data_IF_066180480502
#
_entry.id   IF_066180480502
#
_cell.length_a   1.000
_cell.length_b   1.000
_cell.length_c   1.000
_cell.angle_alpha   90.00
_cell.angle_beta   90.00
_cell.angle_gamma   90.00
#
_symmetry.space_group_name_H-M   'P 1'
#
loop_
_entity.id
_entity.type
_entity.pdbx_description
1 polymer ?
#
# COMPACT_ATOMS: atom_id res chain seq x y z
N UNK A 1 -33.93 5.92 -32.65
CA UNK A 1 -34.77 5.79 -31.32
C UNK A 1 -35.34 4.51 -31.09
N UNK A 2 -34.62 3.80 -30.05
CA UNK A 2 -34.42 2.50 -29.55
C UNK A 2 -35.70 2.40 -28.65
N UNK A 3 -37.07 2.02 -28.37
CA UNK A 3 -37.68 1.81 -28.21
C UNK A 3 -37.61 0.81 -26.64
N UNK A 4 -36.71 1.08 -25.76
CA UNK A 4 -36.78 -0.43 -25.01
C UNK A 4 -38.48 -1.14 -24.03
N UNK A 5 -39.04 -2.15 -24.37
CA UNK A 5 -40.03 -2.84 -23.62
C UNK A 5 -40.01 -2.54 -22.40
N UNK A 6 -41.30 -2.58 -21.91
CA UNK A 6 -41.54 -2.68 -20.13
C UNK A 6 -41.07 -3.93 -19.79
N UNK A 7 -40.56 -3.81 -18.83
CA UNK A 7 -40.01 -5.07 -17.95
C UNK A 7 -41.46 -5.64 -16.68
N UNK A 8 -41.89 -6.68 -17.14
CA UNK A 8 -43.12 -7.70 -16.79
C UNK A 8 -42.66 -7.51 -14.68
N UNK A 9 -43.87 -6.52 -14.26
CA UNK A 9 -44.33 -6.47 -12.71
C UNK A 9 -44.61 -7.71 -12.31
N UNK A 10 -43.49 -9.09 -11.89
CA UNK A 10 -44.08 -10.26 -11.42
C UNK A 10 -43.29 -10.34 -10.14
N UNK A 11 -43.89 -10.71 -9.18
CA UNK A 11 -43.66 -11.69 -8.14
C UNK A 11 -41.87 -11.37 -7.40
N UNK A 12 -41.55 -10.55 -6.59
CA UNK A 12 -40.45 -11.22 -6.04
C UNK A 12 -41.03 -12.02 -4.44
N UNK A 13 -40.64 -12.80 -4.20
CA UNK A 13 -40.99 -14.09 -3.40
C UNK A 13 -40.69 -12.94 -1.97
N UNK A 14 -41.56 -12.73 -1.17
CA UNK A 14 -41.75 -12.02 0.63
C UNK A 14 -40.83 -13.26 1.25
N UNK A 15 -39.51 -12.84 0.84
CA UNK A 15 -38.38 -13.36 1.89
C UNK A 15 -38.49 -12.63 3.53
N UNK A 16 -39.74 -13.06 3.74
CA UNK A 16 -39.95 -12.32 5.21
C UNK A 16 -38.89 -13.83 6.06
N UNK A 17 -38.07 -13.74 6.19
CA UNK A 17 -36.98 -14.42 6.89
C UNK A 17 -36.82 -12.99 8.32
N UNK A 18 -37.25 -13.86 9.47
CA UNK A 18 -37.33 -13.75 10.56
C UNK A 18 -36.01 -13.29 11.08
N UNK A 19 -35.29 -11.74 10.77
CA UNK A 19 -34.44 -11.14 10.73
C UNK A 19 -34.16 -10.81 12.54
N UNK A 20 -34.74 -11.94 13.44
CA UNK A 20 -34.56 -11.59 15.09
C UNK A 20 -33.29 -11.79 15.49
N UNK A 21 -32.58 -10.21 15.12
CA UNK A 21 -31.39 -10.02 15.63
C UNK A 21 -31.37 -10.12 17.15
N UNK A 22 -30.99 -11.39 17.57
CA UNK A 22 -30.32 -11.80 18.94
C UNK A 22 -29.48 -10.54 19.28
N UNK A 23 -29.70 -9.96 20.02
CA UNK A 23 -29.21 -8.87 20.85
C UNK A 23 -29.31 -9.38 22.14
N UNK A 24 -28.08 -10.52 22.43
CA UNK A 24 -28.11 -11.06 23.54
C UNK A 24 -26.50 -10.99 23.53
N UNK A 25 -25.52 -10.42 24.19
CA UNK A 25 -25.07 -10.53 25.37
C UNK A 25 -24.53 -9.05 25.74
N UNK A 26 -25.10 -8.58 27.03
CA UNK A 26 -24.91 -7.89 27.76
C UNK A 26 -23.49 -8.35 28.28
N UNK A 27 -22.44 -7.68 27.60
CA UNK A 27 -20.59 -8.39 28.17
C UNK A 27 -20.19 -7.41 29.12
N UNK A 28 -20.48 -8.00 30.25
CA UNK A 28 -19.66 -7.67 32.05
C UNK A 28 -18.32 -7.46 31.14
N UNK A 29 -17.72 -5.50 31.31
CA UNK A 29 -16.76 -5.13 30.57
C UNK A 29 -15.81 -5.81 31.46
N UNK A 30 -15.29 -7.61 31.19
CA UNK A 30 -13.56 -8.11 31.64
C UNK A 30 -12.46 -6.76 32.42
N UNK A 31 -12.36 -6.70 33.18
CA UNK A 31 -11.39 -6.06 33.77
C UNK A 31 -10.53 -5.90 32.57
N UNK A 32 -9.59 -4.66 32.10
CA UNK A 32 -8.93 -4.58 30.76
C UNK A 32 -7.45 -5.04 31.68
N UNK A 33 -7.55 -5.95 30.99
CA UNK A 33 -6.18 -6.97 31.50
C UNK A 33 -5.33 -5.35 31.17
N UNK A 34 -3.94 -5.36 32.17
CA UNK A 34 -2.87 -4.29 31.26
C UNK A 34 -2.54 -4.85 30.06
N UNK A 35 -2.28 -3.84 28.57
CA UNK A 35 -2.04 -4.21 27.94
C UNK A 35 -0.56 -5.02 28.10
N UNK A 36 -0.48 -6.00 27.64
CA UNK A 36 1.11 -6.32 27.82
C UNK A 36 1.97 -5.63 26.79
N UNK A 37 2.90 -4.99 27.33
CA UNK A 37 3.66 -4.48 26.46
C UNK A 37 4.34 -5.11 25.02
N UNK A 38 3.66 -4.86 23.87
CA UNK A 38 4.07 -5.19 22.93
C UNK A 38 5.74 -5.14 22.29
N UNK A 39 6.40 -6.16 22.66
CA UNK A 39 7.87 -5.68 22.42
C UNK A 39 7.91 -6.09 20.82
N UNK A 40 8.05 -4.85 20.21
CA UNK A 40 8.13 -4.69 18.78
C UNK A 40 9.73 -5.00 18.19
N UNK A 41 10.06 -6.16 17.19
CA UNK A 41 11.31 -6.13 17.06
C UNK A 41 11.66 -5.09 16.39
N UNK A 42 12.93 -5.35 16.38
CA UNK A 42 13.94 -4.47 15.68
C UNK A 42 14.20 -4.17 14.09
N UNK A 43 13.97 -5.52 13.69
CA UNK A 43 13.31 -5.29 12.61
C UNK A 43 12.11 -4.67 11.66
N UNK A 44 11.25 -4.91 12.33
CA UNK A 44 9.78 -3.86 12.34
C UNK A 44 10.02 -2.33 12.71
N UNK A 45 10.71 -2.19 13.51
CA UNK A 45 10.79 -0.77 14.15
C UNK A 45 11.63 0.34 12.44
N UNK A 46 11.88 -0.24 11.87
CA UNK A 46 12.67 0.92 10.57
C UNK A 46 11.54 0.97 10.07
N UNK A 47 10.60 -0.38 9.62
CA UNK A 47 9.30 0.20 8.54
C UNK A 47 8.59 0.98 9.21
N UNK A 48 7.77 0.68 10.80
CA UNK A 48 7.48 1.88 11.65
C UNK A 48 7.95 3.24 11.84
N UNK A 49 9.54 3.77 11.73
CA UNK A 49 9.57 5.02 11.64
C UNK A 49 9.82 5.56 10.02
N UNK A 50 9.66 4.83 9.20
CA UNK A 50 9.44 5.22 7.25
C UNK A 50 7.57 5.22 7.62
N UNK A 51 7.13 4.68 8.00
CA UNK A 51 5.48 4.72 8.03
C UNK A 51 5.33 6.20 8.70
N UNK A 52 5.64 6.64 9.94
CA UNK A 52 5.86 7.94 10.47
C UNK A 52 6.21 9.09 9.70
N UNK A 53 7.38 8.81 9.10
CA UNK A 53 8.08 10.19 8.15
C UNK A 53 7.35 10.09 7.34
N UNK A 54 6.93 9.51 6.53
CA UNK A 54 5.29 9.35 5.60
C UNK A 54 4.36 10.48 5.92
N UNK A 55 3.94 9.69 7.08
CA UNK A 55 2.25 10.30 7.27
C UNK A 55 2.46 12.18 8.00
N UNK A 56 3.48 12.34 8.35
CA UNK A 56 4.01 13.66 8.88
C UNK A 56 4.36 14.37 7.28
N UNK A 57 5.14 13.80 6.68
CA UNK A 57 5.36 14.08 5.02
C UNK A 57 3.86 14.77 4.54
N UNK A 58 2.57 13.80 4.58
CA UNK A 58 1.80 13.77 4.01
C UNK A 58 0.71 14.98 4.43
N UNK A 59 0.81 14.89 6.09
CA UNK A 59 0.02 15.86 6.32
C UNK A 59 1.06 17.94 6.15
N UNK A 60 1.90 17.58 5.67
CA UNK A 60 2.86 18.78 5.57
C UNK A 60 2.45 19.14 4.00
N UNK A 61 2.42 18.15 3.26
CA UNK A 61 1.91 18.29 1.66
C UNK A 61 0.37 18.82 1.92
N UNK A 62 -0.45 18.78 3.13
CA UNK A 62 -1.61 19.24 3.27
C UNK A 62 -1.97 20.60 3.21
N UNK A 63 -0.91 20.97 4.67
CA UNK A 63 -0.98 22.19 4.52
C UNK A 63 -0.23 22.98 3.73
N UNK A 64 0.82 22.56 3.06
CA UNK A 64 1.12 23.19 1.52
C UNK A 64 0.21 23.52 0.78
N UNK A 65 -0.73 22.53 0.50
CA UNK A 65 -2.02 22.53 -0.04
C UNK A 65 -2.79 23.63 -0.01
N UNK A 66 -3.25 23.69 1.23
CA UNK A 66 -3.95 24.89 1.55
C UNK A 66 -3.57 26.12 1.99
N UNK A 67 -2.16 26.20 2.12
CA UNK A 67 -1.47 27.12 1.95
C UNK A 67 -1.03 27.47 0.37
N UNK A 68 -1.17 27.13 -0.71
CA UNK A 68 -0.81 26.93 -2.02
C UNK A 68 -2.30 27.89 -2.51
N UNK A 69 -3.69 27.43 -1.96
CA UNK A 69 -4.84 27.79 -2.28
C UNK A 69 -4.78 29.34 -2.27
N UNK A 70 -4.56 30.03 -1.05
CA UNK A 70 -4.28 31.32 -1.33
C UNK A 70 -3.62 32.15 -1.57
N UNK A 71 -2.42 31.61 -2.16
CA UNK A 71 -1.14 32.42 -3.06
C UNK A 71 -1.29 31.93 -4.42
N UNK A 72 -1.64 30.95 -4.81
CA UNK A 72 -1.80 30.98 -6.23
C UNK A 72 -3.10 30.73 -7.13
N UNK A 73 -3.53 31.16 -8.20
CA UNK A 73 -4.93 30.65 -8.51
C UNK A 73 -5.60 29.11 -8.76
N UNK A 74 -6.45 28.74 -8.44
CA UNK A 74 -7.13 27.43 -8.12
C UNK A 74 -6.92 26.59 -9.54
N UNK A 75 -6.62 25.77 -9.18
CA UNK A 75 -6.81 24.49 -10.70
C UNK A 75 -8.33 24.36 -10.81
N UNK A 76 -8.19 24.50 -12.42
CA UNK A 76 -9.75 24.28 -12.61
C UNK A 76 -10.07 23.15 -13.53
N UNK A 77 -11.74 22.90 -13.47
CA UNK A 77 -11.85 21.45 -14.35
C UNK A 77 -11.49 20.75 -13.47
N UNK A 78 -11.00 19.90 -14.40
CA UNK A 78 -10.51 18.00 -14.07
C UNK A 78 -9.36 17.97 -12.92
N UNK A 79 -8.24 19.45 -13.11
CA UNK A 79 -7.19 19.51 -12.58
C UNK A 79 -7.54 19.29 -10.59
N UNK A 80 -8.73 20.48 -10.39
CA UNK A 80 -9.29 20.62 -9.50
C UNK A 80 -9.56 19.01 -9.13
N UNK A 81 -10.63 18.35 -9.27
CA UNK A 81 -10.92 16.85 -9.15
C UNK A 81 -10.05 16.46 -8.79
N UNK A 82 -8.93 16.10 -9.36
CA UNK A 82 -7.76 15.58 -9.33
C UNK A 82 -7.25 15.65 -7.30
N UNK A 83 -6.89 17.14 -7.36
CA UNK A 83 -6.39 17.77 -6.30
C UNK A 83 -6.88 17.42 -4.92
N UNK A 84 -8.61 17.43 -5.30
CA UNK A 84 -9.09 17.05 -4.04
C UNK A 84 -9.61 15.62 -3.70
N UNK A 85 -9.69 14.91 -4.82
CA UNK A 85 -8.95 13.48 -5.12
C UNK A 85 -8.17 12.75 -4.17
N UNK A 86 -7.56 13.80 -4.58
CA UNK A 86 -5.53 13.43 -3.54
C UNK A 86 -5.56 13.76 -2.46
N UNK A 87 -6.06 14.16 -2.23
CA UNK A 87 -6.70 15.46 -0.47
C UNK A 87 -6.91 14.70 0.28
N UNK A 88 -8.69 14.28 -0.21
CA UNK A 88 -9.15 13.27 0.39
C UNK A 88 -8.24 11.92 0.78
N UNK A 89 -7.85 11.24 -0.38
CA UNK A 89 -6.96 9.86 0.07
C UNK A 89 -5.73 10.14 0.75
N UNK A 90 -4.86 11.26 0.88
CA UNK A 90 -4.16 11.80 2.14
C UNK A 90 -4.51 12.00 3.41
N UNK A 91 -5.87 12.75 3.15
CA UNK A 91 -6.34 12.53 4.62
C UNK A 91 -6.98 11.12 4.95
N UNK A 92 -7.57 10.12 4.64
CA UNK A 92 -7.82 9.28 4.83
C UNK A 92 -6.71 8.04 5.35
N UNK A 93 -5.85 8.44 4.44
CA UNK A 93 -4.42 7.31 4.60
C UNK A 93 -3.67 7.92 6.06
N UNK A 94 -3.48 9.35 6.40
CA UNK A 94 -3.19 10.12 7.48
C UNK A 94 -3.64 9.59 8.78
N UNK A 95 -4.63 9.82 8.16
CA UNK A 95 -5.87 9.73 9.80
C UNK A 95 -6.05 8.38 9.67
N UNK A 96 -6.51 7.17 9.21
CA UNK A 96 -6.28 5.82 8.99
C UNK A 96 -5.02 5.52 10.05
N UNK A 97 -4.10 5.57 9.20
CA UNK A 97 -2.53 5.06 9.70
C UNK A 97 -2.31 5.61 10.91
N UNK A 98 -2.52 7.00 11.16
CA UNK A 98 -2.19 7.28 12.56
C UNK A 98 -2.01 6.14 13.55
N UNK A 99 -3.67 6.00 14.53
CA UNK A 99 -3.62 5.03 15.72
C UNK A 99 -2.42 3.83 14.95
N UNK A 100 -2.16 3.40 14.02
CA UNK A 100 -1.21 1.95 14.54
C UNK A 100 0.23 2.77 14.49
N UNK A 101 0.73 3.77 13.28
CA UNK A 101 1.83 4.03 14.26
C UNK A 101 1.96 5.14 15.26
N UNK A 102 0.92 5.34 16.22
CA UNK A 102 1.61 6.15 17.85
C UNK A 102 1.63 4.85 18.04
N UNK A 103 2.93 5.68 19.09
CA UNK A 103 3.56 4.44 19.96
C UNK A 103 2.49 3.32 20.80
N UNK A 104 1.07 4.14 21.30
CA UNK A 104 -0.09 3.48 22.15
C UNK A 104 -0.67 2.24 21.63
N UNK A 105 -0.99 2.93 20.41
CA UNK A 105 -2.29 2.18 19.44
C UNK A 105 -2.50 0.71 18.96
N UNK A 106 -0.83 0.53 18.14
CA UNK A 106 -0.44 -0.69 17.71
C UNK A 106 -1.07 -2.07 18.25
N UNK A 107 -0.62 -2.01 19.72
CA UNK A 107 -1.10 -3.21 21.00
C UNK A 107 -2.62 -3.19 20.65
N UNK A 108 -3.54 -2.03 20.69
CA UNK A 108 -4.97 -2.26 20.17
C UNK A 108 -5.46 -2.93 19.03
N UNK A 109 -4.90 -1.95 18.23
CA UNK A 109 -4.79 -2.49 16.45
C UNK A 109 -4.80 -4.32 16.23
N UNK A 110 -3.38 -4.34 16.69
CA UNK A 110 -2.97 -5.90 16.91
C UNK A 110 -4.08 -7.16 17.43
N UNK A 111 -4.27 -6.58 18.40
CA UNK A 111 -5.78 -7.23 19.47
C UNK A 111 -6.87 -7.73 19.00
N UNK A 112 -7.60 -6.30 18.42
CA UNK A 112 -8.58 -6.15 17.49
C UNK A 112 -8.23 -7.25 16.14
N UNK A 113 -7.62 -7.08 15.53
CA UNK A 113 -7.18 -8.09 14.24
C UNK A 113 -7.79 -6.22 13.00
N UNK A 114 -7.43 -5.45 13.26
CA UNK A 114 -7.53 -4.14 12.52
C UNK A 114 -6.55 -4.24 11.40
N UNK A 115 -5.54 -4.76 11.60
CA UNK A 115 -3.65 -4.41 10.85
C UNK A 115 -4.24 -4.68 9.58
N UNK A 116 -5.60 -5.54 8.89
CA UNK A 116 -5.23 -5.83 7.64
C UNK A 116 -6.54 -4.97 6.81
N UNK A 117 -7.81 -4.45 7.92
CA UNK A 117 -8.57 -3.56 7.06
C UNK A 117 -7.52 -1.78 7.18
N UNK A 118 -6.61 -2.01 7.82
CA UNK A 118 -6.09 -0.72 7.32
C UNK A 118 -5.11 -0.72 6.66
N UNK A 119 -4.66 -1.86 6.06
CA UNK A 119 -3.38 -1.78 5.43
C UNK A 119 -4.43 -1.47 3.53
N UNK A 120 -5.69 -2.72 3.36
CA UNK A 120 -6.57 -2.40 2.63
C UNK A 120 -6.72 -1.23 2.62
N UNK A 121 -7.13 0.07 3.38
CA UNK A 121 -6.82 1.43 3.34
C UNK A 121 -5.95 1.97 3.01
N UNK A 122 -4.85 1.74 3.43
CA UNK A 122 -3.85 2.50 2.87
C UNK A 122 -3.14 2.01 1.87
N UNK A 123 -3.42 0.88 0.83
CA UNK A 123 -3.56 0.51 -0.52
C UNK A 123 -4.60 1.32 -1.24
N UNK A 124 -6.26 1.21 -0.69
CA UNK A 124 -6.97 1.93 -1.36
C UNK A 124 -6.58 3.75 -2.00
N UNK A 125 -6.40 4.12 -0.85
CA UNK A 125 -5.76 5.41 -0.48
C UNK A 125 -5.03 5.87 -1.61
N UNK A 126 -3.78 5.04 -2.17
CA UNK A 126 -2.65 4.49 -2.50
C UNK A 126 -3.35 4.98 -4.08
N UNK A 127 -4.03 3.76 -4.24
CA UNK A 127 -4.62 3.50 -5.70
C UNK A 127 -5.47 5.01 -5.87
N UNK A 128 -6.53 4.93 -5.50
CA UNK A 128 -6.84 6.53 -5.98
C UNK A 128 -5.99 7.72 -6.15
N UNK A 129 -4.89 7.93 -5.28
CA UNK A 129 -3.79 8.58 -5.67
C UNK A 129 -3.20 8.43 -6.47
N UNK A 130 -2.54 7.48 -7.11
CA UNK A 130 -2.26 7.19 -8.38
C UNK A 130 -3.03 7.24 -9.28
N UNK A 131 -3.75 6.85 -9.66
CA UNK A 131 -5.48 7.12 -10.30
C UNK A 131 -5.61 8.51 -10.44
N UNK A 132 -5.75 9.35 -9.16
CA UNK A 132 -5.41 11.00 -9.49
C UNK A 132 -4.38 11.33 -10.21
N UNK A 133 -3.34 10.95 -10.14
CA UNK A 133 -1.68 11.27 -11.30
C UNK A 133 -2.09 10.48 -12.23
N UNK A 134 -2.21 9.53 -12.97
CA UNK A 134 -2.56 9.37 -14.16
C UNK A 134 -3.59 10.22 -14.68
N UNK A 135 -4.87 10.08 -14.33
CA UNK A 135 -6.14 11.23 -14.80
C UNK A 135 -4.80 12.30 -14.92
N UNK A 136 -4.76 13.25 -14.41
CA UNK A 136 -3.40 14.12 -14.64
C UNK A 136 -3.10 14.50 -15.57
N UNK A 137 -1.99 13.51 -15.78
CA UNK A 137 -0.91 13.29 -17.07
C UNK A 137 -1.93 12.49 -18.66
N UNK A 138 -2.65 11.99 -18.26
CA UNK A 138 -2.70 11.14 -19.96
C UNK A 138 -4.14 11.73 -21.10
N UNK A 139 -4.97 12.44 -20.53
CA UNK A 139 -5.70 13.19 -21.55
C UNK A 139 -5.81 14.57 -21.11
N UNK A 140 -5.14 15.33 -22.45
CA UNK A 140 -5.20 16.95 -21.95
C UNK A 140 -4.03 17.27 -21.16
N UNK A 141 -3.77 16.69 -20.82
CA UNK A 141 -3.01 17.10 -19.61
C UNK A 141 -1.22 17.39 -19.49
N UNK A 142 -0.68 17.80 -18.67
CA UNK A 142 0.82 17.89 -18.33
C UNK A 142 1.47 17.15 -19.81
N UNK A 143 1.50 16.01 -19.53
CA UNK A 143 2.57 15.33 -20.39
C UNK A 143 2.31 15.80 -21.61
N UNK A 144 1.01 16.01 -22.16
CA UNK A 144 0.60 16.04 -23.74
C UNK A 144 0.84 17.94 -24.38
N UNK A 145 0.85 18.34 -23.29
CA UNK A 145 1.41 19.96 -23.04
C UNK A 145 2.73 19.85 -23.40
N UNK A 146 3.73 18.67 -22.88
CA UNK A 146 5.10 18.95 -22.59
C UNK A 146 6.16 18.25 -24.07
N UNK A 147 4.63 17.34 -25.02
CA UNK A 147 4.63 16.50 -25.93
C UNK A 147 4.60 17.38 -27.15
N UNK A 148 3.39 18.15 -26.92
CA UNK A 148 3.16 19.56 -27.84
C UNK A 148 4.21 20.50 -28.13
N UNK A 149 4.96 20.45 -26.97
CA UNK A 149 5.94 21.77 -27.24
C UNK A 149 7.39 21.30 -27.21
N UNK A 150 7.45 20.28 -28.75
CA UNK A 150 8.28 20.15 -29.82
C UNK A 150 9.05 21.17 -30.14
N UNK A 151 8.47 22.46 -30.23
CA UNK A 151 8.70 23.64 -30.06
C UNK A 151 9.79 24.43 -29.38
N UNK A 152 10.92 23.82 -29.36
CA UNK A 152 12.24 23.83 -28.39
C UNK A 152 13.31 24.77 -28.99
N UNK A 153 12.70 25.95 -29.39
CA UNK A 153 13.33 27.23 -30.09
C UNK A 153 12.87 28.44 -29.30
N UNK A 154 14.11 28.50 -28.45
CA UNK A 154 14.62 29.75 -27.74
C UNK A 154 14.17 30.14 -26.59
N UNK A 155 14.46 29.84 -25.37
CA UNK A 155 13.95 30.30 -24.41
C UNK A 155 13.09 30.12 -23.36
N UNK A 156 12.87 28.52 -22.97
CA UNK A 156 11.84 27.78 -22.09
C UNK A 156 12.15 28.35 -20.91
N UNK A 157 11.14 28.59 -19.76
CA UNK A 157 11.45 28.99 -18.37
C UNK A 157 11.93 27.75 -17.78
N UNK A 158 12.49 28.11 -16.93
CA UNK A 158 12.81 27.03 -15.62
C UNK A 158 12.13 25.55 -15.32
N UNK A 159 12.08 24.73 -15.11
CA UNK A 159 11.60 23.15 -14.97
C UNK A 159 10.13 23.21 -14.44
N UNK A 160 10.55 24.25 -13.23
CA UNK A 160 9.55 24.30 -11.87
C UNK A 160 8.42 25.32 -12.45
N UNK A 161 8.73 26.51 -13.72
CA UNK A 161 7.62 27.06 -14.52
C UNK A 161 7.01 26.31 -15.17
N UNK A 162 7.76 25.09 -15.74
CA UNK A 162 6.58 24.37 -16.64
C UNK A 162 6.03 23.38 -15.68
N UNK A 163 6.70 22.67 -14.74
CA UNK A 163 5.82 21.92 -13.61
C UNK A 163 5.29 22.86 -12.76
N UNK A 164 3.45 23.38 -12.53
CA UNK A 164 3.24 23.82 -12.25
C UNK A 164 2.80 23.08 -10.70
N UNK A 165 2.97 24.66 -9.28
CA UNK A 165 3.55 23.84 -8.10
C UNK A 165 2.42 22.93 -7.46
N UNK A 166 1.19 22.26 -8.29
CA UNK A 166 -0.22 21.97 -7.99
C UNK A 166 0.45 20.76 -8.40
N UNK A 167 1.26 20.15 -9.64
CA UNK A 167 1.98 18.80 -9.67
C UNK A 167 3.05 18.37 -9.33
N UNK A 168 3.71 19.47 -8.79
CA UNK A 168 4.78 19.02 -7.66
C UNK A 168 4.27 18.80 -6.19
N UNK A 169 2.85 18.98 -6.03
CA UNK A 169 2.54 18.68 -4.40
C UNK A 169 1.49 17.60 -5.29
N UNK A 170 0.62 16.94 -6.22
CA UNK A 170 0.36 16.09 -6.68
C UNK A 170 1.26 14.53 -6.49
N UNK A 171 2.75 15.13 -7.60
CA UNK A 171 3.80 14.09 -7.40
C UNK A 171 4.79 13.31 -5.91
N UNK A 172 4.21 14.67 -5.20
CA UNK A 172 4.92 14.58 -3.62
C UNK A 172 4.10 13.34 -2.95
N UNK A 173 2.59 14.06 -3.21
CA UNK A 173 1.49 13.22 -2.21
C UNK A 173 1.87 11.80 -2.81
N UNK A 174 1.75 11.03 -4.13
CA UNK A 174 1.94 9.48 -4.53
C UNK A 174 2.93 9.45 -4.02
N UNK A 175 4.83 10.06 -4.12
CA UNK A 175 5.53 9.73 -3.12
C UNK A 175 5.66 9.12 -2.57
N UNK A 176 4.81 9.74 -0.92
CA UNK A 176 4.53 9.78 0.13
C UNK A 176 3.89 8.81 0.59
N UNK A 177 2.37 8.17 -0.50
CA UNK A 177 1.21 7.22 -0.58
C UNK A 177 2.32 5.93 -0.91
N UNK A 178 3.16 6.13 -1.84
CA UNK A 178 3.65 5.04 -2.12
C UNK A 178 4.27 4.57 -0.95
N UNK A 179 5.41 5.19 -0.50
CA UNK A 179 6.27 5.01 0.84
C UNK A 179 5.51 5.06 1.68
N UNK A 180 4.56 5.25 2.32
CA UNK A 180 3.75 4.75 3.56
C UNK A 180 2.93 3.21 3.38
N UNK A 181 2.66 2.65 2.16
CA UNK A 181 2.21 1.42 2.08
C UNK A 181 3.14 0.44 1.38
N UNK A 182 4.61 0.81 0.89
CA UNK A 182 5.67 -0.38 0.83
C UNK A 182 6.40 -0.31 2.55
N UNK A 183 6.32 0.42 3.44
CA UNK A 183 6.67 0.51 4.50
C UNK A 183 5.33 -0.33 5.58
N UNK A 184 4.00 0.24 5.61
CA UNK A 184 3.12 -0.18 5.73
C UNK A 184 3.25 -1.88 5.94
N UNK A 185 3.54 -2.24 4.31
CA UNK A 185 3.12 -3.32 3.95
C UNK A 185 4.92 -4.42 4.57
N UNK A 186 6.39 -3.62 4.86
CA UNK A 186 7.10 -4.32 5.35
C UNK A 186 6.84 -4.54 6.96
N UNK A 187 5.94 -3.57 7.25
CA UNK A 187 5.68 -3.90 9.00
C UNK A 187 4.81 -5.18 9.16
N UNK A 188 3.95 -5.22 8.23
CA UNK A 188 2.91 -6.64 8.22
C UNK A 188 3.87 -7.44 7.99
N UNK A 189 4.13 -7.75 6.95
CA UNK A 189 4.86 -8.98 6.74
C UNK A 189 5.91 -9.43 8.30
N UNK A 190 6.72 -8.37 8.35
CA UNK A 190 7.72 -8.81 9.59
C UNK A 190 6.75 -9.22 10.69
N UNK A 191 5.97 -8.55 10.96
CA UNK A 191 5.08 -8.80 12.12
C UNK A 191 4.20 -9.93 12.23
N UNK A 192 3.92 -10.89 10.54
CA UNK A 192 3.34 -11.91 10.66
C UNK A 192 4.37 -13.49 10.34
N UNK A 193 5.55 -12.88 9.89
CA UNK A 193 6.48 -13.60 9.85
C UNK A 193 6.92 -14.08 11.46
N UNK A 194 7.28 -13.13 12.25
CA UNK A 194 7.30 -13.67 13.88
C UNK A 194 6.30 -14.50 14.36
N UNK A 195 5.02 -14.88 13.70
CA UNK A 195 4.00 -15.51 14.07
C UNK A 195 3.18 -14.26 15.34
N UNK A 196 3.24 -13.00 15.53
CA UNK A 196 3.14 -12.17 16.17
C UNK A 196 1.60 -11.83 15.72
N UNK A 197 0.91 -12.41 14.30
CA UNK A 197 0.08 -11.79 13.89
C UNK A 197 -0.33 -12.90 13.00
N UNK A 198 -2.11 -13.27 13.02
CA UNK A 198 -2.90 -12.50 14.10
C UNK A 198 -3.08 -13.52 15.42
N UNK A 199 -3.43 -12.61 16.37
CA UNK A 199 -2.93 -13.18 17.98
C UNK A 199 -3.70 -14.35 18.25
N UNK A 200 -2.72 -15.11 18.90
CA UNK A 200 -3.52 -16.80 19.35
C UNK A 200 -3.83 -17.52 17.87
N UNK A 201 -3.29 -17.38 16.76
CA UNK A 201 -3.27 -18.29 15.53
C UNK A 201 -1.94 -18.93 16.02
N UNK A 202 -1.57 -20.45 15.97
CA UNK A 202 -0.14 -20.88 15.94
C UNK A 202 0.36 -20.51 15.23
N UNK A 203 1.45 -21.71 14.32
CA UNK A 203 2.83 -21.21 13.46
C UNK A 203 1.73 -20.94 12.28
N UNK A 204 2.01 -19.53 11.77
CA UNK A 204 1.76 -19.32 10.24
C UNK A 204 2.34 -19.72 9.09
N UNK A 205 2.16 -19.85 8.21
CA UNK A 205 3.56 -19.85 7.11
C UNK A 205 4.42 -18.86 6.96
N UNK A 206 5.25 -19.66 6.51
CA UNK A 206 6.45 -17.68 6.53
C UNK A 206 6.33 -17.24 5.27
N UNK A 207 5.49 -17.81 4.06
CA UNK A 207 5.44 -17.12 3.16
C UNK A 207 3.97 -16.20 3.15
N UNK A 208 4.56 -15.04 2.69
CA UNK A 208 3.07 -13.91 2.65
C UNK A 208 2.87 -13.48 1.96
N UNK A 209 2.00 -13.41 0.80
CA UNK A 209 1.62 -13.53 -0.34
C UNK A 209 1.27 -11.79 -0.53
N UNK A 210 1.74 -10.76 -1.22
CA UNK A 210 0.95 -9.48 -1.60
C UNK A 210 -0.14 -9.40 -1.91
N UNK A 211 -0.85 -10.42 -2.56
CA UNK A 211 -2.41 -10.12 -2.26
C UNK A 211 -3.43 -10.81 -1.09
N UNK A 212 -2.48 -11.03 0.10
CA UNK A 212 -3.00 -10.69 1.37
C UNK A 212 -3.32 -8.97 1.97
N UNK A 213 -2.75 -7.95 1.40
CA UNK A 213 -2.64 -6.90 1.27
C UNK A 213 -4.27 -6.42 0.83
N UNK A 214 -4.98 -7.16 0.07
CA UNK A 214 -6.10 -6.99 -0.57
C UNK A 214 -7.51 -7.63 -0.21
N UNK A 215 -7.01 -8.80 0.17
CA UNK A 215 -8.12 -9.43 0.89
C UNK A 215 -7.77 -10.53 2.01
N UNK A 216 -8.51 -9.41 3.02
CA UNK A 216 -8.59 -10.24 4.38
C UNK A 216 -7.61 -11.81 4.61
N UNK A 217 -6.83 -12.21 5.45
CA UNK A 217 -6.21 -13.32 5.33
C UNK A 217 -7.09 -14.24 5.72
N UNK A 218 -8.53 -13.69 6.13
CA UNK A 218 -9.67 -15.17 6.73
C UNK A 218 -9.81 -15.07 4.74
N UNK A 219 -10.57 -14.58 4.07
CA UNK A 219 -11.18 -14.80 2.75
C UNK A 219 -9.80 -15.24 1.68
N UNK A 220 -8.81 -15.46 2.02
CA UNK A 220 -7.65 -15.70 1.28
C UNK A 220 -7.97 -17.38 1.80
N UNK A 221 -7.48 -17.71 2.99
CA UNK A 221 -7.54 -18.87 3.49
C UNK A 221 -9.51 -19.70 3.02
N UNK A 222 -10.22 -19.06 2.86
CA UNK A 222 -11.69 -19.62 2.56
C UNK A 222 -11.41 -20.03 1.21
N UNK A 223 -10.62 -18.92 0.21
CA UNK A 223 -10.05 -19.23 -1.03
C UNK A 223 -9.28 -20.56 -1.48
N UNK A 224 -8.53 -20.55 -0.59
CA UNK A 224 -7.39 -21.95 -0.42
C UNK A 224 -7.89 -23.47 -0.45
N UNK A 225 -9.31 -22.99 0.45
CA UNK A 225 -9.66 -24.39 0.76
C UNK A 225 -10.66 -24.88 -0.14
N UNK A 226 -11.05 -23.91 -0.86
CA UNK A 226 -12.06 -23.98 -1.83
C UNK A 226 -11.62 -24.46 -2.95
N UNK A 227 -10.11 -24.23 -3.34
CA UNK A 227 -9.02 -24.63 -4.21
C UNK A 227 -8.32 -25.79 -4.26
N UNK A 228 -8.19 -26.00 -2.63
CA UNK A 228 -7.85 -27.49 -2.11
C UNK A 228 -8.96 -28.59 -2.72
N UNK A 229 -10.14 -28.79 -2.58
CA UNK A 229 -10.86 -29.61 -2.44
C UNK A 229 -11.51 -29.17 -4.09
N UNK A 230 -11.18 -28.82 -4.86
CA UNK A 230 -11.98 -28.93 -6.16
C UNK A 230 -10.72 -29.26 -7.59
N UNK A 231 -9.31 -28.78 -7.31
CA UNK A 231 -8.41 -29.07 -8.32
C UNK A 231 -8.47 -30.59 -9.11
N UNK A 232 -9.17 -31.66 -8.39
CA UNK A 232 -8.91 -32.59 -8.93
C UNK A 232 -10.35 -32.67 -10.29
N UNK A 233 -11.44 -31.55 -10.23
CA UNK A 233 -12.41 -31.40 -11.19
C UNK A 233 -11.79 -30.68 -12.05
N UNK A 234 -11.26 -29.41 -12.10
CA UNK A 234 -10.24 -28.90 -12.89
C UNK A 234 -9.46 -29.30 -13.62
N UNK A 235 -9.46 -30.19 -14.61
CA UNK A 235 -8.91 -30.80 -15.93
C UNK A 235 -8.02 -30.16 -16.39
N UNK A 236 -7.25 -29.43 -15.47
CA UNK A 236 -5.72 -29.00 -15.99
C UNK A 236 -4.64 -30.06 -16.22
N UNK A 237 -5.13 -31.10 -17.01
CA UNK A 237 -4.02 -31.89 -17.60
C UNK A 237 -2.53 -31.55 -17.37
N UNK A 238 -1.92 -32.17 -15.93
CA UNK A 238 -1.02 -32.15 -15.90
C UNK A 238 -0.11 -32.19 -17.03
N UNK A 239 0.83 -31.47 -17.34
CA UNK A 239 1.88 -31.16 -18.18
C UNK A 239 3.08 -32.08 -17.70
N UNK A 240 2.91 -33.61 -17.28
CA UNK A 240 3.78 -34.06 -16.80
C UNK A 240 4.44 -34.48 -18.00
N UNK A 241 5.34 -33.56 -18.55
CA UNK A 241 5.91 -34.00 -19.83
C UNK A 241 7.31 -33.03 -19.69
N UNK A 242 7.38 -32.25 -18.38
CA UNK A 242 9.16 -31.53 -18.22
C UNK A 242 9.32 -32.37 -16.97
N UNK A 243 9.66 -33.45 -17.31
CA UNK A 243 10.34 -34.27 -16.50
C UNK A 243 11.69 -33.60 -16.08
N UNK A 244 12.01 -33.52 -14.69
CA UNK A 244 13.23 -32.39 -14.31
C UNK A 244 14.24 -33.41 -14.83
N UNK A 245 15.29 -32.68 -16.05
CA UNK A 245 16.26 -33.22 -15.87
C UNK A 245 17.28 -32.40 -14.83
N UNK A 246 17.54 -33.75 -13.97
CA UNK A 246 18.64 -32.66 -12.62
C UNK A 246 19.73 -31.88 -13.42
N UNK A 247 19.71 -30.62 -12.94
CA UNK A 247 20.97 -29.94 -12.99
C UNK A 247 22.46 -30.93 -12.97
N UNK A 248 23.12 -31.16 -14.14
CA UNK A 248 24.44 -32.07 -13.99
C UNK A 248 25.38 -31.38 -11.97
N UNK A 249 25.80 -32.22 -11.38
CA UNK A 249 26.21 -32.19 -10.61
C UNK A 249 27.41 -31.00 -10.64
N UNK A 250 27.48 -29.83 -10.22
CA UNK A 250 28.14 -28.80 -10.31
C UNK A 250 29.56 -29.09 -9.38
N UNK A 251 30.70 -29.13 -10.32
CA UNK A 251 31.87 -29.30 -10.06
C UNK A 251 32.43 -28.54 -8.84
N UNK A 252 33.26 -29.60 -7.82
CA UNK A 252 33.60 -28.89 -6.64
C UNK A 252 34.31 -27.52 -6.51
N UNK A 253 33.84 -25.99 -5.92
CA UNK A 253 34.98 -25.03 -5.97
C UNK A 253 36.24 -25.85 -5.33
N UNK A 254 37.11 -25.23 -6.44
CA UNK A 254 38.83 -25.06 -6.29
C UNK A 254 38.89 -24.38 -4.90
N UNK A 255 39.85 -25.01 -4.16
CA UNK A 255 40.64 -24.22 -3.00
C UNK A 255 40.75 -22.86 -3.14
N UNK A 256 40.06 -21.72 -2.46
CA UNK A 256 40.49 -20.29 -2.59
C UNK A 256 41.38 -20.25 -1.68
N UNK A 257 42.79 -20.26 -2.67
CA UNK A 257 44.04 -19.79 -2.55
C UNK A 257 43.90 -18.28 -1.30
N UNK A 258 44.18 -18.03 0.02
CA UNK A 258 44.20 -16.83 0.75
C UNK A 258 45.32 -15.86 -0.23
N UNK A 259 44.88 -15.20 -0.80
CA UNK A 259 45.76 -14.06 -1.40
C UNK A 259 45.46 -12.79 -0.66
N UNK A 260 45.92 -12.44 0.56
CA UNK A 260 46.31 -11.71 0.84
C UNK A 260 46.83 -10.52 -0.10
N UNK A 261 46.41 -9.79 0.13
CA UNK A 261 46.52 -7.81 0.05
C UNK A 261 44.78 -7.05 0.25
N UNK A 262 45.24 -6.36 1.83
CA UNK A 262 46.41 -5.67 2.27
C UNK A 262 47.17 -4.80 1.04
N UNK A 263 46.32 -3.49 0.48
CA UNK A 263 46.52 -2.58 0.18
C UNK A 263 45.33 -1.06 0.90
N UNK A 264 46.10 -0.77 1.43
CA UNK A 264 46.62 0.55 1.57
C UNK A 264 45.95 1.15 0.64
N UNK A 265 44.74 1.97 1.52
CA UNK A 265 43.82 3.29 0.48
C UNK A 265 44.36 3.89 1.60
N UNK A 266 45.58 4.57 1.40
CA UNK A 266 46.18 6.22 2.12
C UNK A 266 45.60 7.40 1.45
N UNK A 267 45.69 8.10 2.18
CA UNK A 267 45.52 10.11 1.68
C UNK A 267 45.46 10.61 0.77
N UNK A 268 43.81 11.22 0.67
CA UNK A 268 43.07 12.14 0.13
C UNK A 268 43.69 13.46 0.76
N UNK A 269 44.78 14.81 0.43
CA UNK A 269 44.30 15.53 0.96
C UNK A 269 43.26 16.56 0.35
N UNK A 270 42.30 16.95 0.93
CA UNK A 270 41.94 18.19 0.36
C UNK A 270 42.17 19.55 0.24
N UNK A 271 41.90 20.79 -0.33
CA UNK A 271 42.68 21.53 -0.72
C UNK A 271 41.80 22.28 0.03
N UNK A 272 42.80 23.61 0.89
CA UNK A 272 42.35 24.37 1.53
C UNK A 272 41.84 25.80 -0.01
N UNK A 273 40.73 26.41 0.29
CA UNK A 273 40.45 27.43 -0.21
C UNK A 273 39.96 28.76 1.15
#
# INVERSE_FOLDING_TARGET
>A
MVSIPPLPRGAWPELEGDARVRQSSSTRPKAQRPLPNLNVPAEAEEALWRSRCSIVGLIVVELLRISVVHVFPSPGGLEYTCQMLSSAANSIAALGATPVFAAQGLGVCVNRRCLGSLLTLILTSATCTWGALVIALFPGGVLQRLWEKELLDEGAPQVLAFAGVWNCLMLSSVSLQSALCVSAWGFYRTYRQLGLYPPGKGKVQPDVSPLEFVCEAEDVALLSDQCHGNWQSCGLTTVEGLESQAPAPTPAPAPRAEAQRRLHEDDVPFPSS
#
